data_IF_991866726044
#
_entry.id   IF_991866726044
#
_cell.length_a   1.000
_cell.length_b   1.000
_cell.length_c   1.000
_cell.angle_alpha   90.00
_cell.angle_beta   90.00
_cell.angle_gamma   90.00
#
_symmetry.space_group_name_H-M   'P 1'
#
loop_
_entity.id
_entity.type
_entity.pdbx_description
1 polymer ?
#
# COMPACT_ATOMS: atom_id res chain seq x y z
N UNK A 1 50.06 31.74 -13.19
CA UNK A 1 50.13 31.57 -14.75
C UNK A 1 50.21 29.85 -14.56
N UNK A 2 49.90 28.93 -14.72
CA UNK A 2 49.58 27.09 -14.88
C UNK A 2 49.67 26.23 -13.65
N UNK A 3 49.01 25.70 -12.64
CA UNK A 3 48.44 24.59 -12.74
C UNK A 3 49.69 23.66 -13.32
N UNK A 4 49.05 22.82 -13.02
CA UNK A 4 48.75 21.24 -12.43
C UNK A 4 48.74 20.10 -11.47
N UNK A 5 47.94 19.57 -11.21
CA UNK A 5 47.49 18.18 -10.13
C UNK A 5 47.47 16.91 -10.07
N UNK A 6 47.94 16.56 -9.09
CA UNK A 6 48.10 15.10 -8.55
C UNK A 6 47.50 14.78 -7.25
N UNK A 7 46.37 14.63 -6.85
CA UNK A 7 45.75 13.15 -7.50
C UNK A 7 46.09 12.03 -6.24
N UNK A 8 44.95 12.04 -5.54
CA UNK A 8 44.69 11.00 -4.29
C UNK A 8 43.50 10.49 -4.17
N UNK A 9 42.55 9.51 -4.94
CA UNK A 9 41.25 9.77 -4.45
C UNK A 9 41.56 8.43 -3.50
N UNK A 10 40.59 8.75 -2.70
CA UNK A 10 39.85 7.79 -1.34
C UNK A 10 38.30 7.24 -1.98
N UNK A 11 38.18 6.94 -2.37
CA UNK A 11 37.17 5.98 -2.85
C UNK A 11 36.50 5.41 -1.45
N UNK A 12 35.56 6.47 -0.97
CA UNK A 12 34.11 5.94 0.09
C UNK A 12 33.67 4.60 -0.60
N UNK A 13 34.30 3.35 -0.53
CA UNK A 13 33.11 2.39 -1.06
C UNK A 13 31.87 2.27 -0.02
N UNK A 14 30.66 2.78 -0.12
CA UNK A 14 29.37 2.93 0.17
C UNK A 14 28.94 1.50 -1.00
N UNK A 15 29.38 0.12 -0.48
CA UNK A 15 28.51 -0.43 -0.82
C UNK A 15 27.09 -1.03 -0.28
N UNK A 16 26.20 -0.17 -1.03
CA UNK A 16 24.72 -0.23 -0.60
C UNK A 16 23.66 -0.62 -1.60
N UNK A 17 23.74 -1.08 -2.41
CA UNK A 17 22.53 -1.58 -2.78
C UNK A 17 20.82 -1.16 -2.58
N UNK A 18 20.99 0.45 -2.83
CA UNK A 18 19.61 1.04 -3.07
C UNK A 18 18.99 2.18 -3.68
N UNK A 19 18.74 1.49 -4.65
CA UNK A 19 18.11 2.10 -5.35
C UNK A 19 17.57 0.84 -6.85
N UNK A 20 16.91 0.68 -6.81
CA UNK A 20 16.09 -0.56 -8.31
C UNK A 20 14.56 0.38 -8.39
N UNK A 21 14.58 0.93 -7.93
CA UNK A 21 12.96 1.48 -7.34
C UNK A 21 12.64 2.75 -8.22
N UNK A 22 13.46 3.34 -8.58
CA UNK A 22 13.25 4.73 -9.01
C UNK A 22 13.81 4.80 -10.48
N UNK A 23 13.64 3.86 -11.38
CA UNK A 23 13.42 4.24 -12.63
C UNK A 23 12.49 5.10 -13.22
N UNK A 24 13.03 6.20 -13.91
CA UNK A 24 12.11 7.48 -14.37
C UNK A 24 10.65 7.80 -15.20
N UNK A 25 9.41 7.35 -14.26
CA UNK A 25 7.96 6.99 -14.63
C UNK A 25 7.29 6.17 -14.06
N UNK A 26 7.66 6.05 -12.75
CA UNK A 26 6.56 4.91 -11.92
C UNK A 26 5.93 6.14 -10.70
N UNK A 27 5.33 6.91 -11.27
CA UNK A 27 5.04 8.06 -10.52
C UNK A 27 3.70 7.20 -9.45
N UNK A 28 3.50 7.15 -7.73
CA UNK A 28 2.39 6.51 -7.26
C UNK A 28 1.30 7.29 -7.10
N UNK A 29 0.26 7.03 -7.37
CA UNK A 29 -1.24 7.58 -7.02
C UNK A 29 -1.80 7.01 -6.10
N UNK A 30 -2.64 7.11 -5.26
CA UNK A 30 -3.15 6.70 -4.15
C UNK A 30 -4.65 6.51 -5.10
N UNK A 31 -5.72 5.34 -5.03
CA UNK A 31 -7.17 5.49 -4.90
C UNK A 31 -7.30 6.25 -3.94
N UNK A 32 -9.08 6.36 -3.85
CA UNK A 32 -10.06 6.80 -2.47
C UNK A 32 -9.79 5.75 -1.38
N UNK A 33 -10.39 6.27 -0.62
CA UNK A 33 -10.33 5.43 0.51
C UNK A 33 -11.73 4.09 0.30
N UNK A 34 -11.35 3.32 0.29
CA UNK A 34 -12.78 2.13 0.29
C UNK A 34 -12.82 1.30 1.97
N UNK A 35 -14.09 1.11 1.67
CA UNK A 35 -14.87 0.66 3.48
C UNK A 35 -16.01 0.13 2.86
N UNK A 36 -15.96 -1.40 2.45
CA UNK A 36 -17.05 -1.69 2.31
C UNK A 36 -17.57 -3.21 3.39
N UNK A 37 -16.54 -3.33 4.17
CA UNK A 37 -17.31 -4.31 5.40
C UNK A 37 -17.35 -3.45 6.76
N UNK A 38 -18.06 -4.09 7.26
CA UNK A 38 -17.81 -3.25 8.91
C UNK A 38 -17.40 -4.27 9.62
N UNK A 39 -17.45 -4.02 11.35
CA UNK A 39 -16.62 -5.04 12.15
C UNK A 39 -17.99 -6.05 12.65
N UNK A 40 -18.95 -5.59 12.19
CA UNK A 40 -20.04 -6.86 12.37
C UNK A 40 -19.99 -7.94 12.03
N UNK A 41 -20.42 -8.91 13.14
CA UNK A 41 -20.50 -10.31 12.92
C UNK A 41 -18.69 -10.82 12.92
N UNK A 42 -18.00 -11.42 12.24
CA UNK A 42 -16.95 -11.91 12.82
C UNK A 42 -15.45 -11.02 12.79
N UNK A 43 -15.33 -10.27 12.10
CA UNK A 43 -14.12 -9.53 11.85
C UNK A 43 -14.73 -8.04 10.90
N UNK A 44 -13.53 -7.33 10.19
CA UNK A 44 -14.07 -6.23 9.36
C UNK A 44 -12.78 -7.06 8.03
N UNK A 45 -13.34 -6.73 6.71
CA UNK A 45 -12.69 -7.20 5.64
C UNK A 45 -13.02 -6.74 4.37
N UNK A 46 -12.08 -5.84 4.16
CA UNK A 46 -11.84 -5.11 2.91
C UNK A 46 -10.49 -5.92 1.77
N UNK A 47 -11.69 -6.83 1.20
CA UNK A 47 -10.92 -8.07 0.12
C UNK A 47 -10.53 -6.79 -1.15
N UNK A 48 -9.32 -7.70 -1.67
CA UNK A 48 -9.41 -6.81 -2.86
C UNK A 48 -10.03 -7.30 -4.04
N UNK A 49 -10.57 -8.64 -4.04
CA UNK A 49 -11.69 -9.49 -4.63
C UNK A 49 -12.84 -8.38 -4.84
N UNK A 50 -13.54 -8.56 -3.53
CA UNK A 50 -15.43 -8.00 -2.88
C UNK A 50 -14.69 -6.05 -3.56
N UNK A 51 -13.99 -5.63 -3.30
CA UNK A 51 -13.91 -4.30 -3.39
C UNK A 51 -13.66 -4.01 -5.04
N UNK A 52 -13.02 -4.72 -6.34
CA UNK A 52 -13.07 -4.56 -7.00
C UNK A 52 -14.39 -5.14 -7.79
N UNK A 53 -15.09 -6.12 -7.11
CA UNK A 53 -16.54 -6.18 -7.58
C UNK A 53 -17.40 -5.24 -7.69
N UNK A 54 -17.67 -4.68 -6.18
CA UNK A 54 -18.28 -2.89 -5.98
C UNK A 54 -17.92 -2.04 -6.63
N UNK A 55 -16.20 -2.05 -7.03
CA UNK A 55 -15.92 -0.71 -7.52
C UNK A 55 -15.12 -1.05 -8.62
N UNK A 56 -15.47 -1.12 -9.89
CA UNK A 56 -15.20 -2.16 -10.91
C UNK A 56 -14.26 -0.47 -11.66
N UNK A 57 -13.08 -0.96 -12.17
CA UNK A 57 -12.06 -0.26 -12.73
C UNK A 57 -11.57 0.90 -11.69
N UNK A 58 -11.87 0.93 -10.36
CA UNK A 58 -11.43 1.92 -9.36
C UNK A 58 -10.42 1.62 -8.52
N UNK A 59 -9.50 0.35 -9.22
CA UNK A 59 -8.48 -0.17 -8.42
C UNK A 59 -7.42 -0.48 -9.76
N UNK A 60 -6.44 -0.59 -10.02
CA UNK A 60 -5.76 -0.92 -10.66
C UNK A 60 -5.59 -2.26 -10.41
N UNK A 61 -4.87 -3.30 -11.37
CA UNK A 61 -5.20 -5.13 -12.00
C UNK A 61 -3.81 -5.08 -10.92
N UNK A 62 -2.55 -4.71 -10.57
CA UNK A 62 -1.79 -4.95 -9.82
C UNK A 62 -0.91 -3.65 -8.89
N UNK A 63 -2.14 -3.58 -7.65
CA UNK A 63 -1.58 -2.55 -6.82
C UNK A 63 -0.20 -2.76 -6.24
N UNK A 64 0.09 -1.57 -6.17
CA UNK A 64 2.05 -1.77 -5.94
C UNK A 64 2.19 -1.30 -4.45
N UNK A 65 1.29 -0.83 -3.75
CA UNK A 65 1.16 -0.78 -2.08
C UNK A 65 -0.15 -1.01 -1.51
N UNK A 66 -0.60 -1.05 -0.59
CA UNK A 66 -1.95 -0.73 0.30
C UNK A 66 -1.66 -0.21 1.61
N UNK A 67 -2.84 0.61 2.37
CA UNK A 67 -2.54 1.24 3.25
C UNK A 67 -3.63 0.92 3.59
N UNK A 68 -4.31 0.83 5.28
CA UNK A 68 -4.93 0.40 6.28
C UNK A 68 -5.11 1.38 7.00
N UNK A 69 -6.46 1.86 7.52
CA UNK A 69 -6.51 3.02 8.72
C UNK A 69 -8.05 2.42 9.24
N UNK A 70 -7.98 3.45 10.70
CA UNK A 70 -9.24 2.88 11.09
C UNK A 70 -10.39 4.09 10.64
N UNK A 71 -11.64 4.34 10.42
CA UNK A 71 -12.44 5.37 10.21
C UNK A 71 -11.85 6.35 11.10
N UNK A 72 -11.12 6.49 12.31
CA UNK A 72 -10.61 7.33 12.97
C UNK A 72 -9.34 8.20 12.30
N UNK A 73 -8.61 7.80 11.52
CA UNK A 73 -7.52 7.94 10.99
C UNK A 73 -6.14 7.60 11.24
N UNK A 74 -6.72 6.66 12.07
CA UNK A 74 -5.41 5.98 12.73
C UNK A 74 -4.96 4.92 11.80
N UNK A 75 -3.63 4.84 11.34
CA UNK A 75 -3.09 3.75 10.41
C UNK A 75 -2.86 2.48 11.01
N UNK A 76 -3.16 1.27 10.45
CA UNK A 76 -3.94 0.09 11.41
C UNK A 76 -2.49 -0.34 12.06
N UNK A 77 -0.88 -0.55 11.22
CA UNK A 77 0.03 -0.76 11.84
C UNK A 77 0.46 -0.16 13.40
N UNK A 78 -0.41 1.27 13.94
CA UNK A 78 -0.43 1.87 15.02
C UNK A 78 -1.58 1.12 16.17
N UNK A 79 -2.17 0.19 15.90
CA UNK A 79 -3.27 0.13 16.59
C UNK A 79 -2.95 -0.89 17.49
N UNK A 80 -2.39 -2.09 16.59
CA UNK A 80 -1.61 -3.52 17.93
C UNK A 80 -2.37 -4.49 17.33
N UNK A 81 -3.84 -4.49 17.04
CA UNK A 81 -4.54 -5.56 16.24
C UNK A 81 -3.83 -6.36 15.42
N UNK A 82 -4.44 -7.73 15.46
CA UNK A 82 -3.47 -8.79 14.59
C UNK A 82 -4.68 -8.88 13.34
N UNK A 83 -3.81 -8.86 11.79
CA UNK A 83 -4.60 -8.78 10.70
C UNK A 83 -3.67 -10.21 9.96
N UNK A 84 -5.06 -10.69 9.43
CA UNK A 84 -4.78 -11.91 8.97
C UNK A 84 -3.97 -11.57 7.58
N UNK A 85 -5.17 -11.15 6.75
CA UNK A 85 -4.79 -10.71 5.86
C UNK A 85 -4.33 -9.13 5.36
N UNK A 86 -3.04 -8.55 5.18
CA UNK A 86 -2.37 -7.32 4.72
C UNK A 86 -1.56 -6.97 3.71
N UNK A 87 -2.06 -7.11 2.42
CA UNK A 87 -1.38 -7.61 1.41
C UNK A 87 -2.24 -6.89 -0.16
N UNK A 88 -0.99 -6.43 -1.19
CA UNK A 88 -1.78 -5.87 -2.47
C UNK A 88 -2.48 -6.79 -3.10
N UNK A 89 -2.48 -7.96 -2.95
CA UNK A 89 -2.73 -9.29 -4.00
C UNK A 89 -4.11 -9.74 -3.49
N UNK A 90 -4.42 -9.66 -1.88
CA UNK A 90 -5.47 -10.30 -1.15
C UNK A 90 -6.31 -8.88 -0.07
N UNK A 91 -5.85 -7.58 -0.36
CA UNK A 91 -6.69 -6.84 -0.05
C UNK A 91 -6.49 -6.40 2.03
N UNK A 92 -7.16 -6.49 3.31
CA UNK A 92 -6.95 -6.30 4.29
C UNK A 92 -7.95 -7.49 5.02
N UNK A 93 -7.99 -8.16 5.53
CA UNK A 93 -8.78 -8.94 7.13
C UNK A 93 -8.60 -9.21 8.39
N UNK A 94 -9.21 -8.52 9.30
CA UNK A 94 -9.44 -8.60 10.21
C UNK A 94 -9.97 -9.75 10.96
N UNK A 95 -9.98 -10.51 11.84
CA UNK A 95 -10.74 -11.69 12.41
C UNK A 95 -10.64 -11.21 14.06
N UNK A 96 -12.12 -11.40 14.19
CA UNK A 96 -12.56 -10.73 15.69
C UNK A 96 -11.36 -12.03 16.55
N UNK A 97 -11.95 -13.39 16.40
CA UNK A 97 -11.21 -14.69 17.18
C UNK A 97 -9.75 -14.43 17.18
N UNK A 98 -9.14 -13.32 16.37
CA UNK A 98 -7.65 -13.27 16.47
C UNK A 98 -7.14 -12.06 17.41
N UNK A 99 -8.15 -11.56 17.59
CA UNK A 99 -7.27 -10.56 18.46
C UNK A 99 -7.25 -10.46 19.86
N UNK A 100 -6.55 -9.91 20.55
CA UNK A 100 -6.13 -10.25 21.71
C UNK A 100 -6.95 -9.59 23.02
N UNK A 101 -6.96 -10.24 24.22
CA UNK A 101 -7.88 -9.41 25.61
C UNK A 101 -9.34 -9.57 25.25
N UNK A 102 -9.96 -10.91 24.35
CA UNK A 102 -11.25 -10.18 23.90
C UNK A 102 -11.47 -8.99 23.54
N UNK A 103 -10.93 -8.14 22.43
CA UNK A 103 -10.91 -7.11 21.66
C UNK A 103 -11.82 -7.92 20.50
N UNK A 104 -12.35 -7.31 20.06
CA UNK A 104 -12.82 -7.19 18.47
C UNK A 104 -12.70 -6.11 17.51
N UNK A 105 -12.35 -6.71 16.16
CA UNK A 105 -11.68 -5.48 15.40
C UNK A 105 -12.28 -4.45 15.02
N UNK A 106 -11.65 -3.46 15.20
CA UNK A 106 -12.15 -2.03 14.54
C UNK A 106 -12.58 -1.87 13.06
N UNK A 107 -13.11 -0.53 12.87
CA UNK A 107 -13.89 -0.82 11.75
C UNK A 107 -12.58 0.23 10.74
N UNK A 108 -12.01 -0.57 9.75
CA UNK A 108 -11.24 0.17 8.66
C UNK A 108 -11.68 -0.05 6.99
N UNK A 109 -10.45 1.35 6.95
CA UNK A 109 -10.59 1.13 5.69
C UNK A 109 -9.33 1.38 4.71
N UNK A 110 -9.92 0.91 3.17
CA UNK A 110 -8.11 0.71 2.68
C UNK A 110 -8.12 1.77 1.90
N UNK A 111 -6.65 1.81 1.07
CA UNK A 111 -6.68 2.60 -0.43
C UNK A 111 -5.40 1.83 -0.89
N UNK A 112 -5.08 1.87 -2.21
CA UNK A 112 -4.23 0.80 -3.03
C UNK A 112 -3.52 2.41 -3.61
N UNK A 113 -2.38 1.82 -3.68
CA UNK A 113 -0.74 2.77 -4.36
C UNK A 113 -0.81 1.94 -5.53
N UNK A 114 -1.60 3.18 -6.44
CA UNK A 114 -1.61 2.28 -8.29
C UNK A 114 -0.37 2.81 -9.10
N UNK A 115 0.11 2.80 -10.17
CA UNK A 115 0.89 3.71 -11.14
C UNK A 115 -0.18 4.90 -11.82
N UNK A 116 0.86 5.91 -11.40
CA UNK A 116 -0.53 6.99 -11.70
C UNK A 116 -0.94 7.02 -13.14
N UNK A 117 -0.20 6.61 -14.36
CA UNK A 117 -0.95 6.46 -15.34
C UNK A 117 -2.16 5.60 -15.40
N UNK A 118 -2.70 5.19 -14.60
CA UNK A 118 -3.90 4.08 -14.52
C UNK A 118 -4.76 4.90 -14.20
N UNK A 119 -6.25 4.73 -14.20
CA UNK A 119 -6.36 3.83 -15.85
C UNK A 119 -6.05 4.21 -17.46
N UNK A 120 -4.88 4.37 -17.85
CA UNK A 120 -3.94 4.56 -18.87
C UNK A 120 -4.68 3.52 -20.07
N UNK A 121 -5.79 2.70 -19.97
CA UNK A 121 -6.69 2.69 -21.49
C UNK A 121 -8.20 3.03 -21.34
N UNK A 122 -8.63 4.27 -21.52
CA UNK A 122 -8.97 4.53 -22.84
C UNK A 122 -8.66 5.32 -23.94
N UNK A 123 -8.11 4.67 -24.70
CA UNK A 123 -7.81 5.68 -25.65
C UNK A 123 -7.56 4.34 -27.06
N UNK A 124 -8.68 3.49 -27.03
CA UNK A 124 -9.63 2.98 -27.91
C UNK A 124 -10.64 2.63 -27.66
N UNK A 125 -11.90 3.99 -27.98
CA UNK A 125 -12.66 3.81 -28.48
C UNK A 125 -13.19 5.16 -30.00
#
# INVERSE_FOLDING_TARGET
>A
MKLLIFGVILIATHTGAEDLVQGPGRKLCYTQWFDLDNPNGNGDNETLQDLRAEYPKNICSEPLTIQAATLTEVPAERIGQVFEVYDTVSGFVCVNSQQKNGECCLDYKVRFGCPCFWPSDMTDV
#
